data_IF_506703410838
#
_entry.id   IF_506703410838
#
_cell.length_a   1.000
_cell.length_b   1.000
_cell.length_c   1.000
_cell.angle_alpha   90.00
_cell.angle_beta   90.00
_cell.angle_gamma   90.00
#
_symmetry.space_group_name_H-M   'P 1'
#
loop_
_entity.id
_entity.type
_entity.pdbx_description
1 polymer ?
#
# COMPACT_ATOMS: atom_id res chain seq x y z
N UNK A 1 11.67 -2.61 18.75
CA UNK A 1 11.77 -3.29 17.31
C UNK A 1 12.46 -2.53 16.88
N UNK A 2 13.14 -2.73 15.65
CA UNK A 2 13.08 -2.21 14.18
C UNK A 2 11.92 -1.72 13.21
N UNK A 3 11.84 -0.11 13.15
CA UNK A 3 11.04 0.04 12.63
C UNK A 3 10.88 -0.22 11.55
N UNK A 4 9.98 0.42 10.62
CA UNK A 4 9.62 -0.16 8.91
C UNK A 4 10.86 0.85 8.20
N UNK A 5 11.10 2.17 8.65
CA UNK A 5 12.32 2.87 8.17
C UNK A 5 13.85 2.47 8.15
N UNK A 6 14.13 1.89 9.12
CA UNK A 6 15.10 1.15 9.20
C UNK A 6 15.61 -0.09 8.78
N UNK A 7 14.13 -0.84 8.26
CA UNK A 7 14.02 -1.62 7.15
C UNK A 7 14.04 -1.56 5.81
N UNK A 8 13.53 0.04 5.77
CA UNK A 8 13.79 0.49 3.87
C UNK A 8 15.36 0.73 3.72
N UNK A 9 15.45 1.49 4.90
CA UNK A 9 17.11 1.78 4.96
C UNK A 9 18.10 0.49 4.50
N UNK A 10 18.09 -0.16 5.34
CA UNK A 10 18.63 -1.32 5.58
C UNK A 10 19.03 -2.23 3.89
N UNK A 11 17.63 -2.19 3.29
CA UNK A 11 17.44 -2.34 2.10
C UNK A 11 17.77 -2.00 1.14
N UNK A 12 17.79 -0.57 1.68
CA UNK A 12 18.68 0.17 0.06
C UNK A 12 19.83 0.20 0.26
N UNK A 13 20.86 0.10 1.49
CA UNK A 13 22.27 -0.03 1.16
C UNK A 13 22.60 -1.49 1.24
N UNK A 14 21.97 -2.59 1.55
CA UNK A 14 22.47 -4.30 0.60
C UNK A 14 22.15 -3.84 -0.93
N UNK A 15 21.33 -3.37 -1.66
CA UNK A 15 21.40 -3.16 -2.66
C UNK A 15 22.22 -2.26 -3.51
N UNK A 16 23.18 -1.05 -2.58
CA UNK A 16 24.62 -0.42 -2.40
C UNK A 16 23.41 1.07 -3.33
N UNK A 17 22.56 1.23 -3.72
CA UNK A 17 22.01 2.63 -3.55
C UNK A 17 21.67 3.61 -2.54
N UNK A 18 22.31 4.99 -3.00
CA UNK A 18 22.35 6.04 -2.64
C UNK A 18 20.74 6.47 -2.51
N UNK A 19 20.70 7.68 -1.68
CA UNK A 19 19.36 8.22 -1.95
C UNK A 19 19.28 9.02 -2.81
N UNK A 20 20.14 9.45 -3.43
CA UNK A 20 19.58 10.27 -4.81
C UNK A 20 19.45 9.16 -5.91
N UNK A 21 20.23 7.81 -6.42
CA UNK A 21 20.25 6.99 -6.91
C UNK A 21 18.08 6.57 -6.86
N UNK A 22 18.08 6.72 -5.39
CA UNK A 22 16.57 6.08 -5.45
C UNK A 22 15.59 7.29 -5.46
N UNK A 23 16.21 8.57 -5.75
CA UNK A 23 15.37 9.78 -5.71
C UNK A 23 15.22 10.21 -7.01
N UNK A 24 15.82 9.44 -7.88
CA UNK A 24 16.10 9.61 -9.60
C UNK A 24 15.03 8.36 -10.35
N UNK A 25 15.33 7.45 -9.74
CA UNK A 25 14.06 6.08 -9.90
C UNK A 25 12.68 6.47 -9.74
N UNK A 26 12.47 6.62 -8.42
CA UNK A 26 11.60 7.01 -7.46
C UNK A 26 10.32 7.98 -8.10
N UNK A 27 11.57 9.79 -8.48
CA UNK A 27 10.93 10.76 -8.82
C UNK A 27 10.30 11.00 -6.96
N UNK A 28 11.31 10.92 -6.04
CA UNK A 28 10.83 11.02 -4.91
C UNK A 28 11.87 12.25 -4.25
N UNK A 29 11.96 13.31 -3.84
CA UNK A 29 12.99 13.95 -3.51
C UNK A 29 13.61 13.23 -2.03
N UNK A 30 14.76 13.76 -2.32
CA UNK A 30 15.65 13.08 -1.41
C UNK A 30 14.76 13.00 0.37
N UNK A 31 14.72 14.14 0.84
CA UNK A 31 14.30 14.55 1.78
C UNK A 31 13.38 13.81 2.22
N UNK A 32 12.28 13.40 1.22
CA UNK A 32 11.42 12.93 2.20
C UNK A 32 11.70 11.09 1.67
N UNK A 33 12.55 10.81 0.89
CA UNK A 33 12.66 9.36 1.13
C UNK A 33 13.53 9.16 2.68
N UNK A 34 14.46 10.03 3.06
CA UNK A 34 15.46 10.12 4.12
C UNK A 34 14.36 10.49 5.29
N UNK A 35 13.49 11.07 5.13
CA UNK A 35 12.14 11.34 5.99
C UNK A 35 11.53 9.85 5.96
N UNK A 36 11.19 8.59 5.40
CA UNK A 36 10.73 7.82 5.09
C UNK A 36 11.56 7.06 5.82
N UNK A 37 12.88 6.96 5.69
CA UNK A 37 13.73 6.15 6.89
C UNK A 37 13.97 6.45 8.35
N UNK A 38 14.16 7.60 8.62
CA UNK A 38 14.32 8.17 9.34
C UNK A 38 12.56 8.31 10.53
N UNK A 39 11.20 7.32 9.75
CA UNK A 39 9.99 7.62 10.32
C UNK A 39 9.34 9.08 10.56
N UNK A 40 10.26 10.44 9.82
CA UNK A 40 9.68 11.46 10.26
C UNK A 40 8.73 11.98 9.22
N UNK A 41 7.75 11.75 9.55
CA UNK A 41 6.12 11.55 8.62
C UNK A 41 5.59 12.72 8.53
N UNK A 42 5.75 13.48 9.44
CA UNK A 42 5.63 15.20 9.30
C UNK A 42 6.19 15.92 8.44
N UNK A 43 7.78 15.56 7.97
CA UNK A 43 8.06 16.21 7.22
C UNK A 43 8.05 16.17 5.41
N UNK A 44 6.79 15.23 5.23
CA UNK A 44 5.72 14.53 4.25
C UNK A 44 5.33 16.18 3.75
N UNK A 45 5.33 16.59 2.62
CA UNK A 45 4.05 17.58 1.85
C UNK A 45 2.64 17.13 2.95
N UNK A 46 2.07 15.87 2.80
CA UNK A 46 0.56 15.70 3.11
C UNK A 46 0.82 14.01 3.68
N UNK A 47 0.15 13.60 5.57
CA UNK A 47 0.20 12.39 5.46
C UNK A 47 -0.09 11.41 4.81
N UNK A 48 -1.01 11.90 3.36
CA UNK A 48 -1.85 10.78 2.46
C UNK A 48 -0.36 10.65 1.47
N UNK A 49 0.70 11.42 1.70
CA UNK A 49 2.09 10.70 0.30
C UNK A 49 3.10 9.75 1.19
N UNK A 50 2.93 9.73 2.84
CA UNK A 50 3.50 8.49 3.34
C UNK A 50 3.09 7.35 2.89
N UNK A 51 2.03 6.64 2.51
CA UNK A 51 1.53 5.48 2.31
C UNK A 51 1.76 5.60 0.58
N UNK A 52 2.18 6.77 -0.04
CA UNK A 52 2.06 6.73 -1.57
C UNK A 52 3.82 6.33 -1.72
N UNK A 53 4.68 7.08 -1.00
CA UNK A 53 5.73 7.20 -1.09
C UNK A 53 6.62 5.73 -0.84
N UNK A 54 5.86 5.41 0.90
CA UNK A 54 6.05 3.97 1.24
C UNK A 54 6.21 3.05 -0.19
N UNK A 55 5.28 2.65 -0.46
CA UNK A 55 4.59 1.96 -1.28
C UNK A 55 5.57 1.70 -2.67
N UNK A 56 5.89 3.08 -3.04
CA UNK A 56 6.74 3.00 -3.96
C UNK A 56 7.99 2.48 -3.92
N UNK A 57 8.28 3.12 -2.91
CA UNK A 57 10.03 2.59 -2.43
C UNK A 57 10.24 1.58 -2.56
N UNK A 58 9.07 0.59 -1.49
CA UNK A 58 9.13 -0.45 -1.48
C UNK A 58 9.49 -1.18 -2.85
N UNK A 59 8.63 -0.78 -3.88
CA UNK A 59 8.74 -1.53 -5.04
C UNK A 59 9.90 -1.54 -5.58
N UNK A 60 10.70 -0.05 -5.95
CA UNK A 60 11.57 0.01 -5.94
C UNK A 60 12.83 -0.84 -5.57
N UNK A 61 12.97 -0.67 -4.15
CA UNK A 61 13.68 -1.77 -3.85
C UNK A 61 13.43 -3.60 -3.86
N UNK A 62 12.75 -3.54 -4.68
CA UNK A 62 11.90 -5.18 -5.14
C UNK A 62 11.36 -5.98 -3.20
N UNK A 63 10.99 -5.08 -2.72
CA UNK A 63 10.86 -5.37 -1.55
C UNK A 63 9.26 -5.71 -1.25
N UNK A 64 8.60 -7.25 -0.73
CA UNK A 64 7.19 -7.27 -0.22
C UNK A 64 6.71 -6.40 -0.09
N UNK A 65 5.87 -5.51 -0.99
CA UNK A 65 5.25 -4.16 -0.63
C UNK A 65 4.03 -4.55 0.40
N UNK A 66 3.08 -5.80 0.83
CA UNK A 66 2.34 -6.26 1.49
C UNK A 66 3.31 -5.82 2.84
N UNK A 67 4.02 -6.41 3.10
CA UNK A 67 5.18 -6.64 4.63
C UNK A 67 5.24 -5.72 4.88
N UNK A 68 5.70 -4.79 4.13
CA UNK A 68 6.17 -3.41 4.15
C UNK A 68 5.19 -2.34 4.71
N UNK A 69 4.06 -1.89 4.07
CA UNK A 69 2.29 -1.62 4.82
C UNK A 69 2.14 -2.20 5.62
N UNK A 70 1.96 -3.86 6.15
CA UNK A 70 1.73 -4.11 7.11
C UNK A 70 2.69 -3.25 8.54
N UNK A 71 3.88 -3.43 8.31
CA UNK A 71 4.66 -2.79 9.12
C UNK A 71 4.76 -1.30 9.95
N UNK A 72 4.22 -0.30 8.36
CA UNK A 72 3.84 0.65 8.90
C UNK A 72 2.78 1.11 9.16
N UNK A 73 1.81 0.33 9.41
CA UNK A 73 0.20 0.41 9.78
C UNK A 73 0.26 0.09 11.15
N UNK A 74 1.32 -0.93 11.41
CA UNK A 74 1.57 -0.98 13.16
C UNK A 74 2.72 0.16 13.69
N UNK A 75 3.36 0.29 13.16
CA UNK A 75 4.29 1.50 13.49
C UNK A 75 3.49 3.20 13.78
N UNK A 76 2.68 3.23 12.41
CA UNK A 76 1.65 4.23 12.86
C UNK A 76 0.17 4.35 14.19
N UNK A 77 -0.06 3.22 14.20
CA UNK A 77 -1.26 2.73 15.23
C UNK A 77 -0.24 2.77 16.76
N UNK A 78 0.77 2.63 17.07
CA UNK A 78 2.03 2.39 18.21
C UNK A 78 1.82 3.57 18.07
N UNK A 79 2.37 4.90 17.60
CA UNK A 79 2.42 6.20 17.76
C UNK A 79 1.52 7.35 18.01
N UNK A 80 0.36 7.16 17.80
CA UNK A 80 -1.11 7.18 17.51
C UNK A 80 -1.96 6.75 19.45
N UNK A 81 -1.58 6.02 19.85
CA UNK A 81 -2.40 5.16 20.77
C UNK A 81 -2.06 6.22 22.28
N UNK A 82 -3.31 7.02 22.55
CA UNK A 82 -3.28 7.26 24.02
C UNK A 82 -3.63 6.79 24.71
N UNK A 83 -2.64 6.25 25.79
CA UNK A 83 -2.57 5.75 27.05
C UNK A 83 -3.84 5.18 27.21
N UNK A 84 -4.09 3.93 28.03
CA UNK A 84 -5.61 3.27 28.55
C UNK A 84 -6.35 4.08 29.03
N UNK A 85 -7.25 4.55 28.56
CA UNK A 85 -8.49 4.63 29.79
C UNK A 85 -9.25 3.20 29.87
N UNK A 86 -9.05 2.55 31.26
CA UNK A 86 -9.82 1.56 31.94
C UNK A 86 -11.42 1.41 32.03
N UNK A 87 -12.05 0.76 31.64
CA UNK A 87 -13.42 -0.06 32.15
C UNK A 87 -14.28 -0.01 30.50
N UNK A 88 -14.28 -1.36 30.38
CA UNK A 88 -14.98 -2.56 30.58
C UNK A 88 -16.75 -2.46 30.30
N UNK A 89 -17.16 -3.10 29.36
CA UNK A 89 -18.50 -3.93 29.77
C UNK A 89 -18.96 -4.06 28.19
N UNK A 90 -19.56 -4.97 28.03
CA UNK A 90 -19.27 -5.96 27.20
C UNK A 90 -20.70 -5.35 25.56
N UNK A 91 -20.19 -5.71 24.73
CA UNK A 91 -20.98 -5.48 23.46
C UNK A 91 -20.60 -6.72 22.45
N UNK A 92 -21.15 -7.73 22.02
CA UNK A 92 -20.31 -8.88 20.92
C UNK A 92 -19.55 -8.65 19.78
N UNK A 93 -18.52 -9.81 19.35
CA UNK A 93 -17.77 -9.70 18.42
C UNK A 93 -19.50 -9.63 17.27
N UNK A 94 -18.74 -9.30 16.00
CA UNK A 94 -18.99 -10.34 14.92
C UNK A 94 -17.33 -9.97 13.90
N UNK A 95 -17.44 -11.45 14.35
CA UNK A 95 -16.32 -12.12 13.54
C UNK A 95 -16.25 -11.55 12.09
N UNK A 96 -15.65 -10.64 11.38
CA UNK A 96 -14.92 -10.33 10.41
C UNK A 96 -14.11 -10.75 9.58
N UNK A 97 -14.71 -12.28 8.58
CA UNK A 97 -13.77 -12.96 8.04
C UNK A 97 -13.03 -12.25 6.76
N UNK A 98 -11.99 -12.78 6.42
CA UNK A 98 -11.30 -12.42 5.71
C UNK A 98 -11.57 -11.80 4.09
N UNK A 99 -11.02 -10.45 3.61
CA UNK A 99 -11.33 -9.63 2.74
C UNK A 99 -10.86 -10.81 1.05
N UNK A 100 -12.05 -11.77 1.03
CA UNK A 100 -11.98 -11.87 -0.28
C UNK A 100 -11.93 -11.56 -1.17
N UNK A 101 -10.71 -11.26 -2.22
CA UNK A 101 -10.72 -10.70 -3.74
C UNK A 101 -11.86 -11.36 -4.28
N UNK A 102 -13.05 -10.33 -4.84
CA UNK A 102 -14.12 -10.97 -5.51
C UNK A 102 -13.57 -10.72 -7.10
N UNK A 103 -13.42 -12.05 -7.42
CA UNK A 103 -13.07 -12.35 -8.78
C UNK A 103 -14.83 -12.36 -9.41
N UNK A 104 -14.57 -10.91 -10.22
CA UNK A 104 -15.99 -10.99 -10.87
C UNK A 104 -15.88 -11.77 -11.80
N UNK A 105 -16.39 -13.13 -12.43
CA UNK A 105 -16.15 -13.54 -13.70
C UNK A 105 -16.90 -13.37 -14.97
N UNK A 106 -15.89 -13.06 -15.86
CA UNK A 106 -15.87 -12.97 -17.04
C UNK A 106 -16.38 -13.46 -17.82
N UNK A 107 -17.49 -14.09 -17.99
CA UNK A 107 -18.67 -14.69 -18.46
C UNK A 107 -19.94 -13.71 -18.73
N UNK A 108 -19.31 -12.84 -18.42
CA UNK A 108 -21.23 -11.58 -18.85
C UNK A 108 -20.77 -11.05 -19.77
N UNK A 109 -19.06 -10.68 -19.52
CA UNK A 109 -18.96 -10.32 -21.30
C UNK A 109 -18.76 -11.22 -22.43
N UNK A 110 -18.63 -12.36 -22.49
CA UNK A 110 -18.74 -13.17 -23.67
C UNK A 110 -20.24 -13.12 -23.98
N UNK A 111 -21.22 -13.29 -23.31
CA UNK A 111 -22.99 -13.01 -23.25
C UNK A 111 -22.94 -11.82 -23.80
N UNK A 112 -22.17 -10.94 -23.50
CA UNK A 112 -22.56 -9.43 -24.54
C UNK A 112 -22.07 -9.37 -25.39
N UNK A 113 -21.34 -9.72 -25.81
CA UNK A 113 -20.54 -9.96 -27.16
C UNK A 113 -21.11 -10.68 -28.52
N UNK A 114 -21.31 -11.56 -27.63
CA UNK A 114 -22.48 -12.84 -29.02
C UNK A 114 -23.37 -12.30 -28.83
N UNK A 115 -24.42 -10.88 -28.37
CA UNK A 115 -25.95 -10.61 -28.11
C UNK A 115 -25.44 -9.31 -29.47
N UNK A 116 -24.38 -8.39 -29.21
CA UNK A 116 -24.26 -7.52 -29.73
C UNK A 116 -23.60 -7.86 -31.62
N UNK A 117 -22.79 -8.87 -31.56
CA UNK A 117 -22.63 -9.85 -32.84
C UNK A 117 -23.94 -10.38 -33.67
N UNK A 118 -24.90 -10.80 -33.12
CA UNK A 118 -26.41 -11.50 -33.74
C UNK A 118 -26.72 -10.30 -34.14
N UNK A 119 -26.98 -9.10 -32.89
CA UNK A 119 -27.68 -7.75 -33.62
C UNK A 119 -26.99 -7.23 -34.68
N UNK A 120 -25.98 -7.13 -35.23
CA UNK A 120 -25.01 -6.58 -36.22
C UNK A 120 -25.51 -7.45 -37.47
N UNK A 121 -25.29 -8.75 -37.44
CA UNK A 121 -25.35 -9.57 -38.50
C UNK A 121 -27.23 -9.53 -38.89
N UNK A 122 -27.81 -9.63 -38.38
CA UNK A 122 -29.71 -8.74 -38.59
C UNK A 122 -29.50 -7.20 -38.91
N UNK A 123 -29.09 -6.58 -38.92
CA UNK A 123 -28.93 -5.17 -39.31
C UNK A 123 -28.07 -5.72 -40.81
N UNK A 124 -27.34 -6.19 -41.20
CA UNK A 124 -26.92 -6.53 -42.65
C UNK A 124 -27.23 -7.66 -43.23
N UNK A 125 -28.73 -8.19 -42.89
CA UNK A 125 -29.15 -8.65 -43.93
C UNK A 125 -30.53 -7.85 -44.53
#
# INVERSE_FOLDING_TARGET
MAGVGKYLKQAREKKSYTLEDMADLTNIEIKYLQALESEEYDLLPSPFYARVFMKTYAKYLNLNVTSVMQLFDISQKTEHSPAPKPKTEAVELPKRSPAQKKKVSSLWLIVAIILIMGMVYMLFQ
#
